data_IF_246627265012
#
_entry.id   IF_246627265012
#
_cell.length_a   1.000
_cell.length_b   1.000
_cell.length_c   1.000
_cell.angle_alpha   90.00
_cell.angle_beta   90.00
_cell.angle_gamma   90.00
#
_symmetry.space_group_name_H-M   'P 1'
#
loop_
_entity.id
_entity.type
_entity.pdbx_description
1 polymer ?
#
# COMPACT_ATOMS: atom_id res chain seq x y z
N UNK A 1 -15.87 -8.78 11.17
CA UNK A 1 -15.26 -9.41 9.77
C UNK A 1 -14.98 -10.67 9.40
N UNK A 2 -15.43 -11.63 9.25
CA UNK A 2 -14.79 -13.47 9.82
C UNK A 2 -13.67 -13.81 8.67
N UNK A 3 -13.21 -13.01 8.56
CA UNK A 3 -11.49 -13.57 7.66
C UNK A 3 -10.69 -14.72 8.31
N UNK A 4 -11.27 -15.53 9.51
CA UNK A 4 -10.52 -16.46 10.02
C UNK A 4 -11.13 -17.82 9.51
N UNK A 5 -11.74 -18.04 8.79
CA UNK A 5 -11.96 -19.37 7.94
C UNK A 5 -10.90 -19.65 7.04
N UNK A 6 -10.23 -18.90 6.55
CA UNK A 6 -9.22 -19.28 5.40
C UNK A 6 -7.96 -19.78 5.35
N UNK A 7 -7.24 -20.32 6.77
CA UNK A 7 -5.83 -20.35 7.23
C UNK A 7 -5.67 -21.57 7.70
N UNK A 8 -5.12 -22.17 8.11
CA UNK A 8 -4.45 -23.47 8.59
C UNK A 8 -4.07 -23.23 9.88
N UNK A 9 -4.13 -23.14 10.85
CA UNK A 9 -3.12 -22.50 11.97
C UNK A 9 -1.93 -22.92 12.26
N UNK A 10 -1.13 -23.49 11.30
CA UNK A 10 0.05 -22.95 11.21
C UNK A 10 0.61 -22.18 10.09
N UNK A 11 -0.54 -21.60 9.09
CA UNK A 11 -0.52 -20.16 8.39
C UNK A 11 -0.60 -19.17 8.94
N UNK A 12 -0.94 -19.62 10.27
CA UNK A 12 -1.43 -18.46 11.24
C UNK A 12 -0.31 -18.29 12.18
N UNK A 13 -0.08 -19.07 13.36
CA UNK A 13 1.69 -19.03 13.39
C UNK A 13 2.52 -18.10 12.90
N UNK A 14 2.65 -18.72 11.39
CA UNK A 14 3.84 -18.14 10.20
C UNK A 14 3.50 -16.59 10.50
N UNK A 15 2.52 -16.02 9.61
CA UNK A 15 2.01 -14.98 9.67
C UNK A 15 2.51 -14.03 10.89
N UNK A 16 1.92 -14.75 12.21
CA UNK A 16 2.37 -13.98 13.36
C UNK A 16 3.58 -13.63 13.91
N UNK A 17 4.47 -14.63 13.42
CA UNK A 17 5.80 -14.44 13.38
C UNK A 17 6.48 -13.09 12.75
N UNK A 18 6.10 -13.09 11.38
CA UNK A 18 5.97 -11.99 10.23
C UNK A 18 5.96 -10.36 11.04
N UNK A 19 3.90 -10.67 11.96
CA UNK A 19 4.14 -9.11 12.29
C UNK A 19 5.46 -8.93 13.64
N UNK A 20 5.47 -9.93 14.20
CA UNK A 20 6.75 -9.99 15.36
C UNK A 20 7.91 -9.13 14.79
N UNK A 21 8.47 -9.76 13.75
CA UNK A 21 9.50 -9.75 13.22
C UNK A 21 9.29 -7.41 12.33
N UNK A 22 8.47 -7.23 12.34
CA UNK A 22 7.89 -6.09 11.12
C UNK A 22 8.06 -5.26 13.40
N UNK A 23 7.55 -5.41 13.80
CA UNK A 23 7.20 -4.87 15.30
C UNK A 23 8.78 -4.57 15.60
N UNK A 24 9.71 -5.97 15.43
CA UNK A 24 11.12 -5.77 16.06
C UNK A 24 11.77 -4.49 15.16
N UNK A 25 11.22 -4.24 13.77
CA UNK A 25 12.40 -3.30 12.92
C UNK A 25 12.05 -2.01 13.08
N UNK A 26 10.57 -1.72 14.35
CA UNK A 26 10.49 -0.27 14.43
C UNK A 26 8.87 0.13 14.00
N UNK A 27 8.14 -0.55 13.50
CA UNK A 27 7.06 -0.22 13.38
C UNK A 27 5.90 -0.25 14.92
N UNK A 28 5.15 0.61 15.28
CA UNK A 28 4.82 0.40 16.33
C UNK A 28 3.02 0.53 16.64
N UNK A 29 2.56 1.00 15.61
CA UNK A 29 0.75 1.62 15.44
C UNK A 29 0.65 -0.18 15.00
N UNK A 30 0.14 -0.31 16.31
CA UNK A 30 -0.57 -1.94 16.43
C UNK A 30 -1.97 -1.53 15.36
N UNK A 31 -2.74 -0.75 14.68
CA UNK A 31 -3.53 -1.06 14.02
C UNK A 31 -3.07 -1.58 12.68
N UNK A 32 -2.02 -0.75 12.18
CA UNK A 32 -1.29 -1.34 11.14
C UNK A 32 -0.64 -3.25 11.65
N UNK A 33 -0.41 -3.06 12.66
CA UNK A 33 0.16 -4.66 12.97
C UNK A 33 -0.94 -5.49 12.78
N UNK A 34 -2.07 -5.42 13.57
CA UNK A 34 -3.27 -5.90 13.44
C UNK A 34 -3.50 -6.27 11.80
N UNK A 35 -3.70 -5.37 11.24
CA UNK A 35 -3.92 -5.49 9.68
C UNK A 35 -3.15 -6.27 9.00
N UNK A 36 -1.41 -6.44 8.93
CA UNK A 36 -1.51 -7.08 8.51
C UNK A 36 -1.28 -8.45 9.39
N UNK A 37 -1.44 -8.85 10.22
CA UNK A 37 -2.01 -10.27 10.97
C UNK A 37 -3.48 -10.92 10.50
N UNK A 38 -4.14 -9.67 9.73
CA UNK A 38 -5.45 -9.98 9.61
C UNK A 38 -5.70 -10.59 8.06
N UNK A 39 -4.85 -9.70 7.57
CA UNK A 39 -4.51 -10.06 5.60
C UNK A 39 -3.81 -11.11 5.32
N UNK A 40 -4.38 -12.35 4.73
CA UNK A 40 -3.66 -13.42 4.43
C UNK A 40 -2.49 -13.33 3.50
N UNK A 41 -1.66 -12.72 3.53
CA UNK A 41 -0.28 -12.16 2.18
C UNK A 41 -0.39 -13.72 1.38
N UNK A 42 -0.35 -14.96 1.88
CA UNK A 42 -0.18 -15.91 1.00
C UNK A 42 -1.33 -16.10 -0.17
N UNK A 43 -2.39 -15.58 -0.06
CA UNK A 43 -3.20 -15.37 -1.09
C UNK A 43 -3.05 -14.08 -2.12
N UNK A 44 -2.17 -13.52 -2.22
CA UNK A 44 -1.89 -12.75 -2.94
C UNK A 44 -0.48 -12.91 -3.52
N UNK A 45 0.01 -14.08 -3.94
CA UNK A 45 1.29 -14.65 -4.48
C UNK A 45 1.15 -15.68 -4.81
N UNK A 46 1.43 -16.12 -6.10
CA UNK A 46 1.55 -17.27 -7.11
C UNK A 46 1.69 -18.49 -6.08
N UNK A 47 1.11 -19.58 -5.90
CA UNK A 47 0.92 -20.79 -4.85
C UNK A 47 2.37 -21.35 -4.93
N UNK A 48 3.76 -21.38 -6.18
CA UNK A 48 4.81 -22.22 -6.06
C UNK A 48 5.64 -20.92 -5.27
N UNK A 49 5.30 -19.45 -4.61
CA UNK A 49 5.88 -19.14 -3.95
C UNK A 49 5.18 -18.85 -2.50
N UNK A 50 4.27 -20.07 -2.35
CA UNK A 50 3.39 -19.49 -0.68
C UNK A 50 4.07 -19.84 -0.09
N UNK A 51 4.89 -20.38 0.33
CA UNK A 51 6.11 -20.96 1.32
C UNK A 51 7.10 -19.86 1.68
N UNK A 52 7.13 -18.83 0.34
CA UNK A 52 8.12 -17.59 0.89
C UNK A 52 7.14 -16.01 1.44
N UNK A 53 5.88 -16.39 1.45
CA UNK A 53 4.55 -15.28 1.71
C UNK A 53 5.18 -14.51 2.25
N UNK A 54 5.51 -15.22 3.81
CA UNK A 54 5.94 -14.45 5.17
C UNK A 54 7.42 -14.32 5.84
N UNK A 55 8.27 -13.96 4.19
CA UNK A 55 9.41 -13.44 4.72
C UNK A 55 9.38 -11.98 4.48
N UNK A 56 10.13 -11.25 5.30
CA UNK A 56 10.06 -9.72 5.01
C UNK A 56 11.31 -9.71 3.88
N UNK A 57 10.40 -10.09 2.56
CA UNK A 57 10.69 -9.70 1.29
C UNK A 57 9.66 -9.33 0.03
N UNK A 58 10.46 -8.20 -1.35
CA UNK A 58 9.52 -8.06 -1.94
C UNK A 58 9.89 -9.20 -2.65
N UNK A 59 8.96 -10.07 -3.55
CA UNK A 59 8.42 -11.27 -3.99
C UNK A 59 7.97 -10.59 -5.67
N UNK A 60 7.96 -11.46 -6.59
CA UNK A 60 7.42 -11.03 -8.17
C UNK A 60 5.55 -11.47 -7.85
N UNK A 61 5.26 -10.49 -9.01
CA UNK A 61 3.82 -10.82 -9.15
C UNK A 61 3.20 -10.91 -10.50
N UNK A 62 3.89 -11.19 -11.63
CA UNK A 62 4.30 -11.00 -13.00
C UNK A 62 4.54 -9.53 -13.36
N UNK A 63 4.63 -9.51 -14.50
CA UNK A 63 4.79 -7.97 -15.38
C UNK A 63 5.82 -7.10 -14.74
N UNK A 64 6.92 -7.80 -14.38
CA UNK A 64 8.10 -6.95 -13.75
C UNK A 64 7.47 -6.46 -12.64
N UNK A 65 6.94 -6.73 -12.03
CA UNK A 65 6.38 -6.25 -11.07
C UNK A 65 6.38 -6.94 -9.85
N UNK A 66 6.45 -6.35 -8.43
CA UNK A 66 6.45 -7.33 -6.84
C UNK A 66 5.41 -6.75 -6.24
N UNK A 67 5.11 -7.89 -5.14
CA UNK A 67 4.53 -7.40 -4.00
C UNK A 67 5.62 -6.81 -3.36
N UNK A 68 5.44 -5.84 -2.56
CA UNK A 68 6.50 -5.14 -1.41
C UNK A 68 6.54 -6.11 -0.14
N UNK A 69 7.84 -5.97 0.23
CA UNK A 69 7.90 -6.39 1.82
C UNK A 69 7.00 -6.03 2.65
N UNK A 70 6.72 -7.16 4.00
CA UNK A 70 5.94 -6.59 4.42
C UNK A 70 6.17 -5.33 5.70
N UNK A 71 7.35 -5.29 5.66
CA UNK A 71 7.98 -4.64 6.67
C UNK A 71 7.97 -2.78 6.15
N UNK A 72 8.14 -2.64 4.57
CA UNK A 72 8.01 -1.52 3.95
C UNK A 72 5.77 -1.06 3.68
N UNK A 73 5.57 -2.21 3.42
CA UNK A 73 4.09 -1.91 3.66
C UNK A 73 3.46 -1.29 4.98
N UNK A 74 3.88 -1.75 5.77
CA UNK A 74 3.54 -1.56 7.21
C UNK A 74 4.27 0.31 7.56
N UNK A 75 5.26 0.35 7.21
CA UNK A 75 6.32 1.36 7.96
C UNK A 75 5.53 2.71 6.93
N UNK A 76 5.14 2.52 5.54
CA UNK A 76 4.24 3.37 4.65
C UNK A 76 3.08 3.80 5.32
N UNK A 77 2.14 2.73 6.02
CA UNK A 77 1.11 2.83 6.36
C UNK A 77 0.99 3.58 7.39
N UNK A 78 1.86 2.89 8.10
CA UNK A 78 2.10 4.07 9.88
C UNK A 78 2.54 5.30 9.88
N UNK A 79 3.71 5.76 8.87
CA UNK A 79 3.99 7.13 8.59
C UNK A 79 2.91 7.82 7.93
N UNK A 80 2.04 7.53 7.23
CA UNK A 80 0.76 8.28 6.71
C UNK A 80 -0.22 7.86 7.69
N UNK A 81 -0.39 7.21 8.81
CA UNK A 81 -1.42 7.38 9.48
C UNK A 81 -0.96 8.37 10.89
N UNK A 82 0.37 8.70 10.94
CA UNK A 82 1.03 9.49 11.97
C UNK A 82 0.28 11.15 12.34
N UNK A 83 -0.50 11.06 11.41
CA UNK A 83 -2.04 12.03 11.72
C UNK A 83 -3.45 11.94 12.16
N UNK A 84 -3.54 11.01 12.34
CA UNK A 84 -4.69 10.56 12.95
C UNK A 84 -5.54 9.09 12.42
N UNK A 85 -6.73 9.13 12.54
CA UNK A 85 -7.73 8.62 11.86
C UNK A 85 -7.88 8.98 10.22
N UNK A 86 -8.07 8.36 9.09
CA UNK A 86 -7.88 7.65 8.05
C UNK A 86 -9.17 8.06 7.45
N UNK A 87 -10.01 8.61 6.64
CA UNK A 87 -11.26 8.77 6.60
C UNK A 87 -11.03 7.90 5.01
N UNK A 88 -10.06 9.03 4.12
CA UNK A 88 -10.21 8.41 2.40
C UNK A 88 -8.53 8.08 2.18
N UNK A 89 -8.64 6.80 1.72
CA UNK A 89 -7.16 6.80 1.33
C UNK A 89 -6.98 6.85 -0.63
N UNK A 90 -6.24 7.10 -1.32
CA UNK A 90 -5.85 6.75 -2.30
C UNK A 90 -4.43 5.43 -2.54
N UNK A 91 -4.56 4.95 -3.24
CA UNK A 91 -3.22 3.92 -3.23
C UNK A 91 -3.05 4.24 -4.76
N UNK A 92 -1.85 4.35 -4.85
CA UNK A 92 -0.94 4.40 -6.45
C UNK A 92 -0.48 2.94 -6.61
N UNK A 93 -1.02 1.84 -7.44
CA UNK A 93 0.12 0.91 -7.70
C UNK A 93 -0.83 -0.46 -6.91
N UNK A 94 -1.60 -1.06 -7.14
CA UNK A 94 -2.63 -2.14 -6.59
C UNK A 94 -2.22 -3.16 -6.79
N UNK A 95 -1.06 -3.63 -7.35
CA UNK A 95 -0.40 -4.90 -7.90
C UNK A 95 -1.32 -6.00 -7.76
N UNK A 96 -0.50 -7.07 -7.08
CA UNK A 96 -1.64 -8.25 -6.49
C UNK A 96 -2.73 -7.54 -5.74
N UNK A 97 -2.92 -6.42 -4.55
CA UNK A 97 -3.99 -6.11 -3.98
C UNK A 97 -3.89 -6.62 -2.27
N UNK A 98 -2.40 -6.75 -2.25
CA UNK A 98 -2.11 -7.32 -0.75
C UNK A 98 -1.79 -5.80 0.11
N UNK A 99 -1.64 -5.01 -0.31
CA UNK A 99 -1.55 -3.39 0.54
C UNK A 99 -3.21 -2.90 0.28
N UNK A 100 -3.70 -2.58 -0.81
CA UNK A 100 -5.25 -2.29 -0.98
C UNK A 100 -6.01 -2.76 0.25
N UNK A 101 -5.60 -4.50 0.65
CA UNK A 101 -6.22 -4.91 1.59
C UNK A 101 -5.82 -4.68 3.04
N UNK A 102 -4.55 -4.31 3.55
CA UNK A 102 -4.33 -3.95 4.54
C UNK A 102 -4.29 -2.63 4.88
N UNK A 103 -4.12 -1.39 3.62
CA UNK A 103 -5.26 -0.10 3.99
C UNK A 103 -6.79 -0.11 4.37
N UNK A 104 -7.22 -0.88 3.54
CA UNK A 104 -8.92 -1.39 4.00
C UNK A 104 -8.95 -1.65 5.48
N UNK A 105 -8.15 -2.49 6.07
CA UNK A 105 -8.64 -2.69 7.71
C UNK A 105 -7.86 -1.15 8.67
N UNK A 106 -7.57 -0.26 7.89
CA UNK A 106 -7.02 1.17 8.98
C UNK A 106 -7.60 2.13 8.44
N UNK A 107 -8.37 2.49 7.27
CA UNK A 107 -9.09 3.67 6.81
C UNK A 107 -10.79 3.41 6.21
N UNK A 108 -10.96 4.14 6.16
CA UNK A 108 -12.74 4.01 6.27
C UNK A 108 -13.28 3.88 4.90
N UNK A 109 -12.46 4.72 3.75
CA UNK A 109 -12.97 4.12 2.77
C UNK A 109 -11.16 4.04 1.60
N UNK A 110 -11.14 3.51 0.93
CA UNK A 110 -10.20 3.09 0.12
C UNK A 110 -10.04 2.82 -1.31
N UNK A 111 -9.17 3.51 -1.89
CA UNK A 111 -9.49 3.84 -3.65
C UNK A 111 -8.08 3.20 -3.54
N UNK A 112 -7.80 2.72 -5.28
CA UNK A 112 -6.22 2.09 -5.40
C UNK A 112 -6.64 1.96 -7.40
N UNK A 113 -5.42 2.62 -7.78
CA UNK A 113 -5.37 2.40 -9.16
C UNK A 113 -4.06 1.71 -9.43
N UNK A 114 -4.44 0.64 -10.64
CA UNK A 114 -3.69 -0.05 -11.10
C UNK A 114 -3.28 0.29 -12.72
N UNK A 115 -2.32 0.56 -13.37
CA UNK A 115 -2.23 0.93 -14.81
C UNK A 115 -1.81 0.00 -15.77
N UNK A 116 -1.68 -1.58 -15.21
CA UNK A 116 -1.10 -2.85 -16.13
C UNK A 116 -2.54 -3.29 -16.12
N UNK A 117 -3.26 -3.89 -17.11
CA UNK A 117 -4.54 -4.03 -17.09
C UNK A 117 -4.51 -5.64 -16.16
N UNK A 118 -4.11 -6.99 -16.44
CA UNK A 118 -3.72 -7.93 -16.02
C UNK A 118 -3.64 -7.62 -14.44
N UNK A 119 -3.06 -7.16 -13.98
CA UNK A 119 -2.90 -7.04 -12.19
C UNK A 119 -4.13 -6.13 -12.06
N UNK A 120 -4.57 -5.69 -12.49
CA UNK A 120 -5.88 -5.09 -11.88
C UNK A 120 -7.32 -6.06 -12.01
N UNK A 121 -6.97 -6.96 -12.82
CA UNK A 121 -8.13 -8.23 -12.81
C UNK A 121 -7.14 -9.79 -12.14
N UNK A 122 -5.78 -9.47 -11.51
CA UNK A 122 -5.62 -9.92 -10.74
C UNK A 122 -6.19 -9.67 -8.96
N UNK A 123 -5.91 -8.31 -9.11
CA UNK A 123 -6.28 -8.06 -7.73
C UNK A 123 -7.58 -8.06 -6.82
N UNK A 124 -8.47 -7.78 -8.34
CA UNK A 124 -9.91 -8.21 -8.36
C UNK A 124 -10.44 -9.91 -8.02
N UNK A 125 -9.37 -10.80 -8.15
CA UNK A 125 -9.65 -12.02 -8.08
C UNK A 125 -9.38 -12.12 -6.67
N UNK A 126 -7.62 -12.12 -6.43
CA UNK A 126 -7.34 -12.04 -4.95
C UNK A 126 -7.98 -11.74 -3.73
N UNK A 127 -8.68 -10.11 -4.26
CA UNK A 127 -9.64 -9.87 -3.25
C UNK A 127 -11.24 -10.14 -2.87
N UNK A 128 -11.61 -10.93 -3.80
CA UNK A 128 -13.08 -10.97 -3.95
C UNK A 128 -13.49 -12.01 -2.63
N UNK A 129 -12.27 -13.27 -2.35
CA UNK A 129 -12.64 -13.98 -1.44
C UNK A 129 -12.95 -13.32 0.19
N UNK A 130 -12.15 -11.81 0.01
CA UNK A 130 -11.96 -11.28 1.38
C UNK A 130 -13.29 -10.48 1.06
N UNK A 131 -14.21 -10.30 0.72
CA UNK A 131 -15.14 -9.11 0.64
C UNK A 131 -15.24 -8.17 1.48
N UNK A 132 -14.17 -7.51 1.08
CA UNK A 132 -14.27 -5.81 1.30
C UNK A 132 -14.66 -5.10 0.69
N UNK A 133 -15.65 -4.11 1.52
CA UNK A 133 -16.63 -3.26 1.35
C UNK A 133 -16.21 -1.93 0.76
N UNK A 134 -15.12 -1.83 1.43
CA UNK A 134 -14.78 -0.09 1.97
C UNK A 134 -13.38 0.32 0.94
N UNK A 135 -13.38 -0.68 -0.21
CA UNK A 135 -12.12 -0.76 -1.25
C UNK A 135 -12.93 -0.90 -2.54
N UNK A 136 -12.48 0.26 -3.76
CA UNK A 136 -12.51 0.51 -4.92
C UNK A 136 -11.40 0.55 -5.08
N UNK A 137 -11.05 -0.68 -6.68
CA UNK A 137 -10.44 -0.73 -7.12
C UNK A 137 -11.07 -0.12 -9.24
N UNK A 138 -9.74 0.74 -9.27
CA UNK A 138 -9.75 1.73 -10.53
C UNK A 138 -8.61 1.03 -11.80
N UNK A 139 -8.70 0.82 -12.81
CA UNK A 139 -8.03 0.78 -14.26
C UNK A 139 -7.42 2.32 -14.35
N UNK A 140 -6.47 2.36 -14.45
CA UNK A 140 -6.24 3.96 -14.69
C UNK A 140 -4.97 4.62 -14.24
N UNK A 141 -4.05 5.73 -14.88
CA UNK A 141 -2.85 6.33 -14.89
C UNK A 141 -3.00 6.84 -13.21
N UNK A 142 -2.27 6.03 -12.55
CA UNK A 142 -2.00 6.91 -11.22
C UNK A 142 -1.50 8.23 -10.65
N UNK A 143 -0.74 9.16 -11.84
CA UNK A 143 -0.47 9.88 -11.78
C UNK A 143 -1.31 11.23 -11.73
N UNK A 144 -2.36 10.39 -12.36
CA UNK A 144 -3.44 11.60 -12.61
C UNK A 144 -4.20 11.54 -10.85
N UNK A 145 -4.23 10.67 -10.25
CA UNK A 145 -4.87 10.39 -9.52
C UNK A 145 -6.39 10.29 -9.31
N UNK A 146 -7.11 11.11 -8.53
CA UNK A 146 -8.46 10.43 -8.70
C UNK A 146 -9.41 11.75 -8.51
N UNK A 147 -8.82 13.27 -8.49
CA UNK A 147 -9.72 14.33 -8.54
C UNK A 147 -11.25 14.36 -8.19
N UNK A 148 -12.09 13.43 -8.69
CA UNK A 148 -13.34 13.63 -8.20
C UNK A 148 -13.84 12.91 -6.97
N UNK A 149 -13.13 12.32 -6.47
CA UNK A 149 -13.05 11.41 -5.03
C UNK A 149 -12.52 12.17 -4.04
N UNK A 150 -11.21 13.07 -4.35
CA UNK A 150 -10.31 14.02 -4.06
C UNK A 150 -11.68 15.12 -2.31
N UNK A 151 -10.84 15.44 -1.67
CA UNK A 151 -9.23 15.15 -0.54
C UNK A 151 -9.53 13.79 -0.47
N UNK A 152 -7.83 13.60 -0.38
CA UNK A 152 -7.68 12.41 0.41
C UNK A 152 -6.71 12.73 1.84
N UNK A 153 -7.47 12.16 2.90
CA UNK A 153 -6.31 12.20 4.30
C UNK A 153 -4.78 11.20 3.94
N UNK A 154 -4.41 10.14 3.21
CA UNK A 154 -3.78 9.68 2.59
C UNK A 154 -3.32 9.79 1.52
N UNK A 155 -2.67 9.24 1.19
CA UNK A 155 -1.94 8.83 -0.30
C UNK A 155 -1.07 8.05 -0.55
N UNK A 156 -0.86 6.96 -0.94
CA UNK A 156 0.80 5.78 -0.94
C UNK A 156 0.73 5.63 -2.11
N UNK A 157 1.83 5.65 -2.65
CA UNK A 157 2.83 5.45 -4.07
C UNK A 157 3.34 4.16 -3.79
N UNK A 158 2.90 2.82 -4.37
CA UNK A 158 4.00 1.95 -4.29
C UNK A 158 4.88 1.76 -5.31
N UNK A 159 5.20 2.88 -6.75
CA UNK A 159 5.77 3.04 -7.17
C UNK A 159 7.23 4.03 -6.99
N UNK A 160 8.23 3.83 -7.49
CA UNK A 160 9.29 5.04 -7.46
C UNK A 160 9.04 6.52 -8.25
N UNK A 161 8.80 7.40 -8.35
CA UNK A 161 8.94 8.51 -9.04
C UNK A 161 10.43 9.37 -8.84
N UNK A 162 10.77 10.70 -9.99
CA UNK A 162 12.50 10.98 -9.52
C UNK A 162 11.39 12.30 -8.21
N UNK A 163 10.11 12.71 -8.70
CA UNK A 163 9.77 13.78 -8.06
C UNK A 163 7.83 13.14 -7.92
N UNK A 164 7.41 13.55 -6.64
CA UNK A 164 5.93 12.97 -6.68
C UNK A 164 4.81 13.85 -7.07
N UNK A 165 3.92 13.58 -8.53
CA UNK A 165 3.27 14.22 -9.18
C UNK A 165 2.50 15.08 -8.29
N UNK A 166 2.48 16.59 -8.92
CA UNK A 166 1.73 17.63 -8.22
C UNK A 166 0.14 17.28 -8.80
N UNK A 167 -0.40 16.85 -8.99
CA UNK A 167 -1.84 16.04 -9.16
C UNK A 167 -2.22 15.49 -8.01
N UNK A 168 -1.33 14.97 -7.27
CA UNK A 168 -1.44 13.91 -6.45
C UNK A 168 -1.12 14.58 -4.66
N UNK A 169 -0.63 15.62 -5.09
CA UNK A 169 -0.13 17.03 -3.59
C UNK A 169 -1.40 17.59 -3.59
N UNK A 170 -1.93 18.10 -4.92
CA UNK A 170 -3.12 18.98 -4.60
C UNK A 170 -4.41 18.58 -4.50
N UNK A 171 -4.40 17.09 -4.68
CA UNK A 171 -5.64 15.50 -3.82
C UNK A 171 -5.39 15.76 -2.76
N UNK A 172 -4.13 15.93 -1.50
CA UNK A 172 -4.32 15.93 -0.25
C UNK A 172 -5.14 16.81 0.40
N UNK A 173 -6.14 16.16 1.64
CA UNK A 173 -6.56 17.27 2.60
C UNK A 173 -5.43 17.94 3.24
N UNK A 174 -6.02 19.28 3.37
CA UNK A 174 -4.94 19.84 4.65
C UNK A 174 -5.09 19.13 6.04
N UNK A 175 -3.65 18.61 5.95
CA UNK A 175 -3.37 17.89 7.43
C UNK A 175 -3.22 16.16 6.97
N UNK A 176 -3.32 16.03 5.51
CA UNK A 176 -2.83 15.10 4.47
C UNK A 176 -1.61 15.05 4.29
N UNK A 177 -1.36 13.24 4.01
CA UNK A 177 -0.29 12.60 3.89
C UNK A 177 -0.15 11.92 3.12
N UNK A 178 1.02 12.25 2.16
CA UNK A 178 1.46 11.31 0.79
C UNK A 178 2.55 10.61 1.38
N UNK A 179 2.66 9.37 1.43
CA UNK A 179 4.02 8.59 1.05
C UNK A 179 4.06 8.00 -0.01
N UNK A 180 5.33 8.08 -0.40
CA UNK A 180 6.13 7.67 -1.37
C UNK A 180 7.51 7.68 -1.64
N UNK A 181 7.95 6.18 -2.82
CA UNK A 181 9.72 6.35 -2.46
C UNK A 181 9.64 7.44 -3.61
N UNK A 182 10.60 8.41 -3.70
CA UNK A 182 11.36 9.11 -4.77
C UNK A 182 12.65 8.54 -4.42
N UNK A 183 13.32 8.97 -6.28
CA UNK A 183 14.78 8.93 -6.55
C UNK A 183 14.48 7.78 -7.68
N UNK A 184 15.85 7.88 -8.43
CA UNK A 184 16.08 7.32 -9.44
C UNK A 184 17.08 5.96 -8.82
N UNK A 185 18.44 5.80 -9.11
CA UNK A 185 19.23 4.22 -8.79
C UNK A 185 19.18 4.61 -7.37
N UNK A 186 19.21 5.49 -6.08
CA UNK A 186 19.23 5.47 -4.96
C UNK A 186 17.74 6.17 -4.77
N UNK A 187 16.50 5.48 -3.92
CA UNK A 187 15.47 5.65 -3.78
C UNK A 187 15.40 5.72 -2.19
N UNK A 188 14.65 7.18 -1.61
CA UNK A 188 14.35 7.70 0.10
C UNK A 188 12.90 7.51 0.01
N UNK A 189 12.11 6.59 0.49
CA UNK A 189 10.46 6.68 1.08
C UNK A 189 10.54 8.03 1.86
N UNK A 190 9.65 8.70 1.08
CA UNK A 190 9.14 10.18 1.67
C UNK A 190 7.94 10.54 2.35
N UNK A 191 7.35 11.22 3.06
CA UNK A 191 6.15 11.51 4.01
C UNK A 191 6.30 12.88 3.63
N UNK A 192 5.32 13.39 2.58
CA UNK A 192 4.95 14.80 2.63
C UNK A 192 3.59 14.98 3.23
N UNK A 193 3.29 16.21 3.87
CA UNK A 193 1.94 16.47 4.45
C UNK A 193 1.51 18.19 3.95
N UNK A 194 0.46 17.99 3.62
CA UNK A 194 -0.19 19.52 2.91
C UNK A 194 -0.27 20.08 4.63
N UNK A 195 0.22 21.30 4.37
CA UNK A 195 0.09 22.36 5.47
C UNK A 195 -0.64 23.75 5.60
N UNK A 196 -0.95 24.05 4.06
CA UNK A 196 -2.19 24.82 3.74
C UNK A 196 -2.21 24.67 2.14
N UNK A 197 -2.74 25.61 1.90
CA UNK A 197 -3.72 25.79 0.63
C UNK A 197 -2.64 24.95 -0.72
N UNK A 198 -1.65 25.58 -0.55
CA UNK A 198 -0.47 25.20 -1.80
C UNK A 198 0.97 25.60 -1.05
N UNK A 199 0.72 24.44 0.26
CA UNK A 199 2.22 24.51 1.06
C UNK A 199 2.18 23.54 1.39
N UNK A 200 3.43 22.60 1.59
CA UNK A 200 3.49 21.14 1.84
C UNK A 200 4.78 20.88 2.68
N UNK A 201 4.71 20.07 3.17
CA UNK A 201 6.53 19.90 4.23
C UNK A 201 6.41 18.50 3.80
N UNK A 202 8.03 18.44 3.98
CA UNK A 202 8.24 16.76 2.91
C UNK A 202 9.57 16.56 4.31
N UNK A 203 9.66 15.10 4.51
CA UNK A 203 10.38 14.64 5.62
C UNK A 203 10.83 13.47 4.82
N UNK A 204 12.27 12.77 5.41
CA UNK A 204 13.12 12.04 4.35
C UNK A 204 12.61 10.79 5.79
N UNK A 205 12.07 9.36 5.54
CA UNK A 205 12.07 8.73 6.53
C UNK A 205 13.54 7.32 6.59
N UNK A 206 13.56 6.69 5.39
CA UNK A 206 14.70 5.43 5.43
C UNK A 206 14.82 5.02 3.51
N UNK A 207 15.64 4.57 3.37
CA UNK A 207 15.93 4.02 2.17
C UNK A 207 15.15 2.90 1.78
N UNK A 208 14.33 3.67 0.53
CA UNK A 208 13.96 1.32 -0.01
C UNK A 208 14.51 1.82 -1.50
N UNK A 209 13.44 0.34 -1.65
CA UNK A 209 13.81 0.06 -3.66
C UNK A 209 12.43 -0.35 -4.11
N UNK A 210 11.62 0.63 -5.10
CA UNK A 210 10.91 0.11 -5.87
C UNK A 210 10.75 0.21 -7.32
N UNK A 211 10.02 -0.40 -7.61
CA UNK A 211 9.45 -0.24 -9.09
C UNK A 211 9.22 0.92 -10.12
N UNK A 212 9.65 1.89 -11.09
CA UNK A 212 9.66 3.10 -11.37
C UNK A 212 8.27 3.44 -11.37
N UNK A 213 7.51 4.54 -11.04
CA UNK A 213 6.10 4.73 -11.62
C UNK A 213 6.38 5.68 -12.91
N UNK A 214 5.54 5.05 -13.73
CA UNK A 214 4.98 5.46 -15.16
C UNK A 214 3.89 5.88 -15.65
N UNK A 215 3.62 6.96 -16.41
CA UNK A 215 2.29 7.45 -16.68
C UNK A 215 1.45 6.55 -17.91
N UNK A 216 0.50 6.38 -18.00
CA UNK A 216 -0.52 6.08 -19.21
C UNK A 216 -0.84 4.63 -18.70
N UNK A 217 -2.16 3.67 -19.41
CA UNK A 217 -2.19 2.64 -19.39
C UNK A 217 -1.28 1.66 -20.22
N UNK A 218 -1.38 0.18 -19.72
CA UNK A 218 -0.05 -0.92 -20.65
C UNK A 218 -1.14 -1.93 -20.10
#
# INVERSE_FOLDING_TARGET
MKLVALCSRATEAIRRAMVERVAQKGVRDQKVLAALQAVPRHMFIEPALSGQAYIDASLPIGHHQTISQPYIVARMIEAMREGGALARVLEIGTGCGYQAAVLACVAAEVYSIERIKPLHELAKTNLRPLRISNLRLQYGDGMLGLPQVAPFDGIILAAAGLEVPRALLEQLAIGGRLVAPVGAQVQHLQRITRIGTAEWSSEMLEDCHFVPLRPGLA
#
